data_IF_557771531138
#
_entry.id   IF_557771531138
#
_cell.length_a   1.000
_cell.length_b   1.000
_cell.length_c   1.000
_cell.angle_alpha   90.00
_cell.angle_beta   90.00
_cell.angle_gamma   90.00
#
_symmetry.space_group_name_H-M   'P 1'
#
loop_
_entity.id
_entity.type
_entity.pdbx_description
1 polymer ?
#
# COMPACT_ATOMS: atom_id res chain seq x y z
N UNK A 1 -32.91 5.93 20.24
CA UNK A 1 -32.77 6.11 19.42
C UNK A 1 -31.52 5.58 18.63
N UNK A 2 -31.75 5.54 17.29
CA UNK A 2 -30.42 4.79 16.91
C UNK A 2 -29.96 6.01 15.40
N UNK A 3 -28.18 6.51 15.74
CA UNK A 3 -27.76 6.75 14.65
C UNK A 3 -27.70 6.42 13.32
N UNK A 4 -27.90 7.23 12.37
CA UNK A 4 -28.20 7.37 11.15
C UNK A 4 -27.48 8.35 10.04
N UNK A 5 -26.21 7.92 9.53
CA UNK A 5 -25.66 8.61 8.55
C UNK A 5 -25.76 8.79 7.62
N UNK A 6 -26.69 9.57 6.78
CA UNK A 6 -26.81 9.87 5.20
C UNK A 6 -26.21 9.31 4.34
N UNK A 7 -24.88 9.54 4.73
CA UNK A 7 -23.39 9.20 3.49
C UNK A 7 -22.83 8.08 4.17
N UNK A 8 -23.04 7.10 5.07
CA UNK A 8 -22.37 6.04 5.25
C UNK A 8 -22.16 5.13 4.09
N UNK A 9 -23.09 4.83 2.65
CA UNK A 9 -22.64 4.46 1.82
C UNK A 9 -20.99 5.07 0.99
N UNK A 10 -21.01 6.46 1.49
CA UNK A 10 -20.19 6.71 0.76
C UNK A 10 -18.58 7.02 1.59
N UNK A 11 -18.85 6.48 2.88
CA UNK A 11 -17.65 5.93 3.86
C UNK A 11 -17.65 4.90 3.66
N UNK A 12 -18.69 3.73 3.46
CA UNK A 12 -18.28 2.31 2.81
C UNK A 12 -17.39 2.59 2.02
N UNK A 13 -17.61 3.07 0.95
CA UNK A 13 -17.02 3.06 -0.65
C UNK A 13 -16.18 3.61 -0.12
N UNK A 14 -15.50 5.07 0.32
CA UNK A 14 -14.04 4.92 0.38
C UNK A 14 -13.39 3.84 1.14
N UNK A 15 -13.85 3.35 2.54
CA UNK A 15 -12.99 2.11 3.36
C UNK A 15 -12.46 1.15 1.56
N UNK A 16 -13.15 0.83 1.22
CA UNK A 16 -13.01 -0.11 0.05
C UNK A 16 -12.41 0.28 -1.09
N UNK A 17 -11.74 1.55 -1.57
CA UNK A 17 -11.04 2.13 -2.55
C UNK A 17 -9.74 1.73 -1.87
N UNK A 18 -9.19 2.39 -0.35
CA UNK A 18 -8.36 2.21 0.64
C UNK A 18 -7.82 0.95 0.23
N UNK A 19 -8.77 -0.31 0.30
CA UNK A 19 -8.49 -1.32 0.56
C UNK A 19 -7.90 -2.24 -0.70
N UNK A 20 -8.49 -1.72 -1.65
CA UNK A 20 -7.94 -2.20 -3.09
C UNK A 20 -6.78 -1.62 -3.17
N UNK A 21 -6.10 0.02 -2.48
CA UNK A 21 -5.34 0.40 -2.81
C UNK A 21 -3.93 -0.54 -2.26
N UNK A 22 -4.58 -0.45 -1.38
CA UNK A 22 -3.44 -1.64 -0.29
C UNK A 22 -2.98 -2.43 -1.00
N UNK A 23 -4.09 -3.53 -1.38
CA UNK A 23 -3.92 -4.64 -2.66
C UNK A 23 -2.76 -4.47 -3.78
N UNK A 24 -3.20 -3.38 -4.33
CA UNK A 24 -2.60 -2.98 -5.50
C UNK A 24 -1.08 -2.67 -5.41
N UNK A 25 -0.81 -1.75 -3.61
CA UNK A 25 0.57 -1.27 -3.66
C UNK A 25 1.03 -3.14 -2.93
N UNK A 26 0.56 -3.92 -2.14
CA UNK A 26 1.13 -5.09 -2.25
C UNK A 26 1.58 -5.95 -3.17
N UNK A 27 0.64 -6.01 -4.66
CA UNK A 27 0.95 -6.33 -5.92
C UNK A 27 1.98 -6.39 -6.41
N UNK A 28 2.50 -4.98 -6.28
CA UNK A 28 3.35 -3.95 -6.73
C UNK A 28 5.14 -4.28 -6.08
N UNK A 29 4.64 -4.31 -4.88
CA UNK A 29 6.61 -5.05 -4.10
C UNK A 29 6.52 -6.30 -4.36
N UNK A 30 5.36 -6.97 -4.99
CA UNK A 30 5.61 -8.38 -5.10
C UNK A 30 6.31 -8.28 -6.31
N UNK A 31 5.95 -7.88 -7.15
CA UNK A 31 6.66 -7.91 -8.62
C UNK A 31 7.91 -7.47 -8.50
N UNK A 32 8.25 -5.98 -7.81
CA UNK A 32 9.51 -5.29 -7.66
C UNK A 32 10.36 -6.72 -7.01
N UNK A 33 9.82 -7.54 -6.15
CA UNK A 33 10.78 -8.22 -5.54
C UNK A 33 11.48 -9.88 -6.60
N UNK A 34 10.48 -10.14 -7.51
CA UNK A 34 10.55 -11.40 -8.42
C UNK A 34 11.31 -10.38 -9.32
N UNK A 35 11.40 -9.67 -9.70
CA UNK A 35 12.25 -8.53 -10.67
C UNK A 35 14.02 -9.08 -10.39
N UNK A 36 13.52 -8.23 -8.54
CA UNK A 36 15.17 -8.32 -7.76
C UNK A 36 15.68 -9.82 -7.82
N UNK A 37 14.78 -10.71 -7.24
CA UNK A 37 15.37 -11.62 -7.52
C UNK A 37 16.02 -12.40 -8.43
N UNK A 38 15.51 -12.33 -9.78
CA UNK A 38 15.79 -12.82 -11.09
C UNK A 38 16.89 -11.79 -11.59
N UNK A 39 17.42 -10.72 -11.04
CA UNK A 39 18.73 -9.74 -11.12
C UNK A 39 19.81 -10.39 -10.25
N UNK A 40 19.30 -11.26 -9.11
CA UNK A 40 19.85 -11.75 -8.08
C UNK A 40 20.86 -13.05 -8.51
N UNK A 41 19.95 -14.17 -9.45
CA UNK A 41 20.59 -14.69 -10.17
C UNK A 41 21.36 -15.09 -11.25
N UNK A 42 20.96 -13.57 -12.05
CA UNK A 42 21.85 -13.22 -13.37
C UNK A 42 23.34 -13.14 -12.76
N UNK A 43 23.43 -12.31 -11.81
CA UNK A 43 24.74 -11.58 -10.74
C UNK A 43 25.37 -12.76 -10.45
N UNK A 44 25.04 -13.94 -9.56
CA UNK A 44 25.76 -14.92 -8.90
C UNK A 44 25.91 -15.99 -10.58
N UNK A 45 24.91 -16.35 -11.34
CA UNK A 45 25.61 -16.84 -12.53
C UNK A 45 26.84 -16.01 -13.02
N UNK A 46 26.78 -14.92 -12.94
CA UNK A 46 28.10 -13.88 -14.02
C UNK A 46 29.13 -14.61 -13.03
N UNK A 47 28.94 -14.23 -11.57
CA UNK A 47 30.24 -14.58 -10.80
C UNK A 47 30.78 -16.11 -10.58
N UNK A 48 30.10 -16.99 -10.94
CA UNK A 48 30.23 -18.46 -11.36
C UNK A 48 31.05 -18.22 -12.73
N UNK A 49 30.75 -17.37 -13.79
CA UNK A 49 31.53 -17.18 -15.23
C UNK A 49 33.09 -16.52 -14.90
N UNK A 50 32.86 -15.30 -14.55
CA UNK A 50 34.09 -15.14 -14.28
C UNK A 50 35.06 -15.80 -13.50
N UNK A 51 34.81 -16.55 -12.53
CA UNK A 51 35.45 -17.80 -11.69
C UNK A 51 35.91 -18.97 -12.27
N UNK A 52 35.08 -19.29 -13.75
CA UNK A 52 35.62 -20.18 -14.51
C UNK A 52 36.52 -19.70 -15.30
N UNK A 53 36.74 -18.41 -15.90
CA UNK A 53 37.21 -18.01 -16.83
C UNK A 53 38.71 -17.38 -16.12
N UNK A 54 38.71 -16.55 -14.94
CA UNK A 54 40.03 -16.85 -14.03
C UNK A 54 40.56 -18.08 -14.09
N UNK A 55 39.98 -19.61 -13.82
CA UNK A 55 40.72 -20.74 -13.50
C UNK A 55 40.94 -21.27 -14.48
N UNK A 56 40.70 -20.92 -15.84
CA UNK A 56 40.75 -21.18 -17.13
C UNK A 56 41.83 -20.47 -17.81
N UNK A 57 42.13 -19.43 -17.63
CA UNK A 57 43.16 -18.35 -18.07
C UNK A 57 44.60 -19.33 -17.23
N UNK A 58 44.39 -19.80 -16.38
CA UNK A 58 45.54 -19.83 -15.50
C UNK A 58 45.81 -21.14 -15.78
N UNK A 59 44.88 -22.35 -16.05
CA UNK A 59 44.96 -23.94 -16.60
C UNK A 59 45.22 -23.96 -17.92
N UNK A 60 45.89 -22.83 -18.77
CA UNK A 60 46.26 -23.46 -19.93
C UNK A 60 45.15 -24.01 -21.07
N UNK A 61 43.96 -23.42 -21.21
CA UNK A 61 42.40 -24.02 -21.53
C UNK A 61 42.78 -22.99 -23.00
N UNK A 62 41.90 -24.19 -24.47
CA UNK A 62 42.27 -23.66 -25.64
C UNK A 62 41.17 -22.24 -26.26
N UNK A 63 41.92 -21.87 -26.89
CA UNK A 63 41.34 -20.41 -26.95
C UNK A 63 40.26 -20.56 -27.38
N UNK A 64 39.78 -21.50 -27.95
CA UNK A 64 38.05 -21.48 -28.63
C UNK A 64 37.11 -21.40 -27.43
N UNK A 65 37.29 -22.10 -26.57
CA UNK A 65 36.91 -21.83 -25.11
C UNK A 65 36.80 -20.99 -24.31
N UNK A 66 37.75 -20.20 -24.39
CA UNK A 66 37.46 -18.91 -23.76
C UNK A 66 36.86 -17.66 -24.51
N UNK A 67 37.02 -17.74 -25.98
CA UNK A 67 35.94 -17.13 -26.56
C UNK A 67 34.81 -17.35 -26.26
N UNK A 68 34.13 -18.56 -26.12
CA UNK A 68 32.93 -18.82 -25.96
C UNK A 68 32.41 -18.84 -24.80
N UNK A 69 33.49 -18.46 -23.82
CA UNK A 69 32.83 -18.09 -22.26
C UNK A 69 32.69 -16.93 -22.14
N UNK A 70 33.67 -16.14 -23.00
CA UNK A 70 33.67 -14.57 -23.22
C UNK A 70 32.36 -14.04 -24.05
N UNK A 71 32.06 -14.68 -25.17
CA UNK A 71 30.74 -13.92 -25.77
C UNK A 71 29.66 -14.70 -24.78
N UNK A 72 29.77 -15.72 -23.94
CA UNK A 72 27.98 -15.95 -22.91
C UNK A 72 28.10 -14.87 -21.82
N UNK A 73 29.70 -14.37 -21.54
CA UNK A 73 29.73 -12.98 -20.48
C UNK A 73 29.06 -11.69 -20.92
N UNK A 74 29.17 -11.08 -22.17
CA UNK A 74 28.79 -10.26 -22.88
C UNK A 74 26.97 -10.57 -23.23
N UNK A 75 26.52 -11.56 -23.47
CA UNK A 75 25.21 -12.14 -23.37
C UNK A 75 24.80 -11.78 -22.32
N UNK A 76 24.98 -12.42 -21.03
CA UNK A 76 24.59 -12.06 -19.44
C UNK A 76 24.61 -10.78 -19.21
N UNK A 77 25.66 -9.93 -19.59
CA UNK A 77 26.14 -8.82 -19.10
C UNK A 77 24.66 -7.45 -19.80
N UNK A 78 24.30 -7.95 -21.32
CA UNK A 78 23.04 -7.69 -21.94
C UNK A 78 21.88 -7.80 -20.78
N UNK A 79 21.58 -9.13 -20.95
CA UNK A 79 20.81 -9.58 -19.69
C UNK A 79 20.47 -8.63 -18.22
N UNK A 80 21.55 -8.78 -17.75
CA UNK A 80 21.28 -8.00 -16.73
C UNK A 80 21.52 -6.47 -16.64
N UNK A 81 21.77 -5.63 -17.27
CA UNK A 81 21.64 -4.53 -18.24
C UNK A 81 20.03 -4.23 -18.68
N UNK A 82 19.01 -5.00 -18.90
CA UNK A 82 17.51 -5.27 -19.22
C UNK A 82 16.63 -5.12 -18.13
N UNK A 83 17.69 -6.42 -17.07
CA UNK A 83 16.70 -6.55 -15.66
C UNK A 83 16.79 -5.64 -15.08
N UNK A 84 18.19 -4.86 -14.87
CA UNK A 84 18.14 -3.58 -13.51
C UNK A 84 17.06 -2.60 -14.33
N UNK A 85 16.87 -2.14 -15.60
CA UNK A 85 16.11 -1.29 -15.80
C UNK A 85 14.83 -1.77 -15.88
N UNK A 86 14.37 -3.31 -15.62
CA UNK A 86 12.78 -3.89 -15.15
C UNK A 86 12.78 -3.54 -13.61
N UNK A 87 14.00 -3.50 -12.70
CA UNK A 87 13.97 -3.24 -11.09
C UNK A 87 13.47 -2.02 -11.15
N UNK A 88 13.88 -1.30 -11.61
CA UNK A 88 13.95 0.60 -11.86
C UNK A 88 12.60 0.80 -12.31
N UNK A 89 11.71 0.32 -13.56
CA UNK A 89 10.54 0.01 -13.64
C UNK A 89 9.63 -0.29 -12.72
N UNK A 90 9.99 -1.17 -11.76
CA UNK A 90 9.08 -1.93 -10.75
C UNK A 90 9.18 -1.15 -9.94
N UNK A 91 10.51 -0.33 -9.42
CA UNK A 91 10.61 0.52 -8.22
C UNK A 91 9.44 1.94 -8.22
N UNK A 92 9.73 2.34 -9.43
CA UNK A 92 8.83 3.46 -9.89
C UNK A 92 7.35 3.03 -9.67
N UNK A 93 6.95 2.04 -10.19
CA UNK A 93 5.63 1.25 -10.08
C UNK A 93 5.00 1.42 -8.92
N UNK A 94 6.19 0.98 -7.63
CA UNK A 94 6.03 0.83 -6.25
C UNK A 94 5.48 2.08 -5.62
N UNK A 95 6.74 2.90 -6.00
CA UNK A 95 6.18 4.47 -5.43
C UNK A 95 4.96 4.91 -6.00
N UNK A 96 4.14 4.95 -7.51
CA UNK A 96 3.14 5.46 -7.58
C UNK A 96 2.28 4.83 -6.36
N UNK A 97 2.01 3.57 -6.79
CA UNK A 97 1.07 2.65 -5.79
C UNK A 97 0.88 3.39 -4.39
N UNK A 98 2.45 3.36 -3.89
CA UNK A 98 2.50 4.23 -2.66
C UNK A 98 1.98 5.51 -2.19
N UNK A 99 2.07 6.47 -3.56
CA UNK A 99 1.31 7.76 -3.60
C UNK A 99 -0.27 7.59 -3.87
N UNK A 100 -0.46 7.03 -4.63
CA UNK A 100 -1.69 6.48 -4.28
C UNK A 100 -2.92 6.03 -2.81
N UNK A 101 -2.12 4.74 -2.36
CA UNK A 101 -2.78 4.63 -1.37
C UNK A 101 -2.73 5.94 -0.40
N UNK A 102 -1.47 6.50 -0.15
CA UNK A 102 -1.81 7.59 0.67
C UNK A 102 -2.61 8.64 0.41
N UNK A 103 -3.16 8.71 -0.74
CA UNK A 103 -4.21 10.00 -1.12
C UNK A 103 -5.26 9.39 -0.74
N UNK A 104 -6.16 8.00 -1.67
CA UNK A 104 -7.16 6.90 -0.73
C UNK A 104 -6.92 7.35 1.02
N UNK A 105 -5.89 6.76 1.34
CA UNK A 105 -6.17 6.78 2.80
C UNK A 105 -6.30 8.15 3.60
N UNK A 106 -6.55 9.33 2.67
CA UNK A 106 -6.36 10.86 3.60
C UNK A 106 -7.34 10.97 2.95
N UNK A 107 -8.55 10.38 1.75
CA UNK A 107 -9.79 10.80 1.44
C UNK A 107 -10.62 9.72 2.63
N UNK A 108 -10.71 8.71 3.36
CA UNK A 108 -10.97 8.04 3.66
C UNK A 108 -11.16 8.37 5.02
N UNK A 109 -10.07 8.98 5.88
CA UNK A 109 -9.72 9.97 6.89
C UNK A 109 -10.82 10.90 7.21
N UNK A 110 -11.08 11.77 5.84
CA UNK A 110 -12.14 12.58 5.34
C UNK A 110 -12.99 12.08 6.07
N UNK A 111 -13.71 11.61 5.22
CA UNK A 111 -15.25 10.36 5.31
C UNK A 111 -15.25 10.16 7.06
N UNK A 112 -14.26 9.33 7.08
CA UNK A 112 -14.73 9.18 8.61
C UNK A 112 -14.66 10.47 9.81
N UNK A 113 -13.89 11.39 9.97
CA UNK A 113 -14.12 12.57 10.71
C UNK A 113 -15.11 13.13 10.34
N UNK A 114 -15.76 13.19 9.19
CA UNK A 114 -16.66 13.87 8.62
C UNK A 114 -18.36 12.93 9.29
N UNK A 115 -18.38 11.77 9.33
CA UNK A 115 -19.40 10.72 10.03
C UNK A 115 -18.88 10.70 11.46
N UNK A 116 -17.92 10.99 12.09
CA UNK A 116 -17.80 10.62 13.04
C UNK A 116 -18.32 12.82 14.04
N UNK A 117 -17.81 13.97 13.69
CA UNK A 117 -18.38 15.27 13.83
C UNK A 117 -20.02 14.79 13.40
N UNK A 118 -20.85 14.55 12.87
CA UNK A 118 -22.08 14.23 12.10
C UNK A 118 -22.72 13.41 13.60
N UNK A 119 -21.83 12.33 14.43
CA UNK A 119 -22.28 11.70 15.17
C UNK A 119 -22.17 12.25 16.84
N UNK A 120 -21.49 12.91 16.89
CA UNK A 120 -21.31 13.72 17.45
C UNK A 120 -21.96 15.18 17.85
N UNK A 121 -22.46 16.35 16.75
CA UNK A 121 -23.67 16.67 16.61
C UNK A 121 -25.24 15.82 17.47
N UNK A 122 -25.27 14.93 16.68
CA UNK A 122 -26.88 13.88 17.09
C UNK A 122 -26.69 13.82 18.31
N UNK A 123 -25.50 13.21 19.05
CA UNK A 123 -25.59 12.93 19.82
C UNK A 123 -25.66 14.02 21.14
N UNK A 124 -25.14 15.08 21.04
CA UNK A 124 -24.92 16.50 21.51
C UNK A 124 -26.77 16.89 21.51
N UNK A 125 -27.36 17.20 20.65
CA UNK A 125 -28.71 17.51 20.32
C UNK A 125 -29.79 16.31 20.77
N UNK A 126 -29.48 14.79 21.21
CA UNK A 126 -30.21 13.60 22.19
C UNK A 126 -29.96 14.25 23.17
N UNK A 127 -29.06 14.30 23.85
CA UNK A 127 -28.72 14.72 25.21
C UNK A 127 -29.19 16.02 25.98
N UNK A 128 -29.70 17.08 24.67
CA UNK A 128 -30.39 18.28 24.95
C UNK A 128 -32.17 18.26 25.01
N UNK A 129 -32.35 17.28 23.89
CA UNK A 129 -33.63 16.46 24.48
C UNK A 129 -33.92 16.07 25.51
N UNK A 130 -33.31 15.47 26.33
CA UNK A 130 -33.60 14.66 26.97
C UNK A 130 -33.32 15.30 28.38
N UNK A 131 -32.54 16.51 28.09
CA UNK A 131 -32.33 17.76 29.43
C UNK A 131 -33.46 18.42 29.48
N UNK A 132 -34.39 18.35 28.62
CA UNK A 132 -35.27 19.23 28.73
C UNK A 132 -36.63 18.70 29.06
N UNK A 133 -36.77 17.61 28.44
CA UNK A 133 -38.01 16.14 29.03
C UNK A 133 -37.79 16.08 30.47
N UNK A 134 -36.67 16.27 30.55
CA UNK A 134 -36.51 16.39 32.66
C UNK A 134 -36.70 17.36 33.45
N UNK A 135 -36.31 18.73 32.86
CA UNK A 135 -37.37 19.76 32.97
C UNK A 135 -38.48 20.27 32.57
N UNK A 136 -39.53 19.71 31.65
CA UNK A 136 -40.44 19.81 31.74
C UNK A 136 -41.58 18.78 32.89
N UNK A 137 -40.59 17.59 32.84
CA UNK A 137 -41.30 17.12 34.05
C UNK A 137 -41.45 17.52 35.75
N UNK A 138 -40.04 17.95 36.16
CA UNK A 138 -39.58 18.31 37.12
C UNK A 138 -40.59 19.79 37.56
N UNK A 139 -40.56 20.51 36.41
CA UNK A 139 -41.55 22.00 36.48
C UNK A 139 -43.29 21.12 36.80
N UNK A 140 -43.75 20.00 35.98
CA UNK A 140 -45.17 19.85 36.17
C UNK A 140 -45.60 19.05 37.34
N UNK A 141 -44.05 18.33 37.73
CA UNK A 141 -44.03 17.63 39.19
C UNK A 141 -44.42 18.63 40.27
N UNK A 142 -43.84 19.97 40.26
CA UNK A 142 -43.26 21.07 41.29
C UNK A 142 -44.29 21.60 40.96
N UNK A 143 -45.46 21.94 40.00
CA UNK A 143 -46.76 22.45 39.79
C UNK A 143 -47.72 21.81 40.81
N UNK A 144 -47.27 20.38 40.60
CA UNK A 144 -48.77 19.51 40.99
C UNK A 144 -48.55 19.32 42.19
N UNK A 145 -47.64 19.44 43.09
CA UNK A 145 -47.19 19.51 44.54
C UNK A 145 -47.68 20.65 44.95
N UNK A 146 -48.14 21.98 44.62
CA UNK A 146 -48.43 23.26 44.97
C UNK A 146 -50.01 23.35 44.79
N UNK A 147 -50.48 22.59 44.61
CA UNK A 147 -52.38 22.33 44.58
C UNK A 147 -52.70 21.76 45.47
#
# INVERSE_FOLDING_TARGET
>A
MRFHYPLQKIVDLKGSEKSMAEWEYAASIGRLREEEERLRELLAERAELEELLSNAAVSGVMLAELASLQHYLDVLEGRIRGRMRGVEAAEAGVRLQRSKLAERSVEEKVWLNARDKAYQLYRNDWLTKQQNELDEMAIVRAASARG
#
